data_IF_330417616184
#
_entry.id   IF_330417616184
#
_cell.length_a   1.000
_cell.length_b   1.000
_cell.length_c   1.000
_cell.angle_alpha   90.00
_cell.angle_beta   90.00
_cell.angle_gamma   90.00
#
_symmetry.space_group_name_H-M   'P 1'
#
loop_
_entity.id
_entity.type
_entity.pdbx_description
1 polymer ?
#
# COMPACT_ATOMS: atom_id res chain seq x y z
N UNK A 1 -0.71 23.98 -12.61
CA UNK A 1 -0.92 23.83 -12.05
C UNK A 1 -1.07 23.33 -11.64
N UNK A 2 -0.18 22.63 -10.94
CA UNK A 2 -0.37 22.15 -9.94
C UNK A 2 -1.10 21.93 -9.72
N UNK A 3 -1.60 22.05 -8.68
CA UNK A 3 -2.51 22.00 -7.98
C UNK A 3 -2.79 20.83 -7.29
N UNK A 4 -2.99 19.76 -7.55
CA UNK A 4 -2.67 18.85 -7.20
C UNK A 4 -1.75 18.15 -6.53
N UNK A 5 -0.78 19.00 -6.85
CA UNK A 5 0.79 18.21 -6.16
C UNK A 5 0.70 18.33 -5.20
N UNK A 6 1.25 17.22 -4.39
CA UNK A 6 1.49 16.94 -2.64
C UNK A 6 2.55 17.55 -2.63
N UNK A 7 2.06 17.90 -1.00
CA UNK A 7 3.22 19.10 -0.46
C UNK A 7 4.96 18.04 -0.28
N UNK A 8 5.54 18.37 0.01
CA UNK A 8 7.43 17.97 -0.06
C UNK A 8 6.44 16.93 1.63
N UNK A 9 6.75 17.55 2.08
CA UNK A 9 5.77 16.57 3.59
C UNK A 9 5.09 15.44 3.42
N UNK A 10 4.14 16.02 2.46
CA UNK A 10 3.09 14.66 2.29
C UNK A 10 4.20 13.76 1.05
N UNK A 11 5.04 14.17 0.39
CA UNK A 11 5.41 13.09 -0.42
C UNK A 11 6.61 12.65 0.51
N UNK A 12 7.04 13.36 1.36
CA UNK A 12 8.43 12.72 2.71
C UNK A 12 7.74 11.64 3.36
N UNK A 13 6.14 12.02 3.88
CA UNK A 13 6.07 10.76 4.79
C UNK A 13 5.48 9.41 4.16
N UNK A 14 4.83 10.00 2.67
CA UNK A 14 5.08 8.84 1.97
C UNK A 14 5.62 7.92 1.21
N UNK A 15 6.52 8.34 1.05
CA UNK A 15 7.79 7.68 0.81
C UNK A 15 8.20 6.83 1.59
N UNK A 16 8.32 7.24 3.41
CA UNK A 16 8.66 6.24 4.49
C UNK A 16 7.59 5.74 4.70
N UNK A 17 6.42 5.83 4.71
CA UNK A 17 5.39 4.74 4.91
C UNK A 17 5.52 3.80 3.93
N UNK A 18 5.58 3.89 2.81
CA UNK A 18 6.28 2.73 1.61
C UNK A 18 6.83 1.89 2.05
N UNK A 19 7.97 2.28 2.33
CA UNK A 19 9.19 1.48 2.55
C UNK A 19 8.73 0.87 3.41
N UNK A 20 8.31 1.33 4.89
CA UNK A 20 8.85 0.22 5.65
C UNK A 20 7.13 -0.31 5.94
N UNK A 21 5.94 0.05 5.31
CA UNK A 21 4.66 -1.18 5.24
C UNK A 21 5.51 -2.13 4.57
N UNK A 22 6.13 -1.72 3.17
CA UNK A 22 6.41 -3.09 1.94
C UNK A 22 7.49 -3.69 2.95
N UNK A 23 8.54 -3.26 4.24
CA UNK A 23 9.40 -3.98 4.70
C UNK A 23 8.47 -4.83 5.43
N UNK A 24 7.81 -4.33 6.36
CA UNK A 24 7.18 -5.33 7.38
C UNK A 24 5.99 -6.55 6.62
N UNK A 25 5.55 -5.80 4.82
CA UNK A 25 4.33 -7.19 4.92
C UNK A 25 5.55 -7.89 4.30
N UNK A 26 6.45 -7.70 3.55
CA UNK A 26 7.63 -9.07 3.08
C UNK A 26 8.42 -9.73 4.22
N UNK A 27 8.40 -9.22 5.27
CA UNK A 27 8.80 -10.04 6.45
C UNK A 27 7.92 -11.23 6.77
N UNK A 28 7.02 -10.52 6.77
CA UNK A 28 5.27 -12.03 7.09
C UNK A 28 5.20 -12.91 5.78
N UNK A 29 6.13 -12.74 4.63
CA UNK A 29 6.02 -13.63 3.86
C UNK A 29 4.78 -14.15 2.84
N UNK A 30 5.01 -14.61 2.48
CA UNK A 30 3.94 -15.37 1.02
C UNK A 30 3.03 -16.26 2.01
N UNK A 31 3.81 -16.40 2.81
CA UNK A 31 2.69 -17.92 3.56
C UNK A 31 1.16 -16.72 4.04
N UNK A 32 1.81 -16.20 4.76
CA UNK A 32 0.91 -15.29 5.65
C UNK A 32 -0.52 -14.64 3.99
N UNK A 33 0.15 -14.59 3.30
CA UNK A 33 -1.20 -14.03 2.73
C UNK A 33 -1.70 -15.32 1.40
N UNK A 34 -1.37 -16.18 1.52
CA UNK A 34 -2.13 -17.77 0.83
C UNK A 34 -1.58 -17.81 -0.25
N UNK A 35 -0.04 -17.57 0.12
CA UNK A 35 0.67 -17.90 -1.37
C UNK A 35 1.20 -17.16 -1.77
N UNK A 36 0.38 -15.70 -1.89
CA UNK A 36 0.35 -15.10 -2.57
C UNK A 36 2.11 -13.65 -2.15
N UNK A 37 2.23 -13.34 -3.42
CA UNK A 37 3.03 -12.28 -3.53
C UNK A 37 2.43 -10.93 -3.31
N UNK A 38 2.80 -10.53 -1.92
CA UNK A 38 2.20 -8.46 -2.15
C UNK A 38 2.97 -7.66 -2.00
N UNK A 39 2.98 -6.76 -2.72
CA UNK A 39 3.94 -5.83 -2.88
C UNK A 39 3.18 -4.36 -2.75
N UNK A 40 3.41 -3.39 -2.13
CA UNK A 40 3.77 -2.47 -1.83
C UNK A 40 3.65 -1.36 -3.02
N UNK A 41 2.75 -0.55 -4.45
CA UNK A 41 3.04 -0.27 -5.48
C UNK A 41 3.06 1.93 -5.32
N UNK A 42 2.01 1.85 -3.56
CA UNK A 42 2.69 3.05 -3.70
C UNK A 42 1.87 4.04 -2.05
N UNK A 43 2.30 4.63 -2.03
CA UNK A 43 1.19 5.18 -0.66
C UNK A 43 1.20 6.61 -1.19
N UNK A 44 -0.55 7.35 -0.60
CA UNK A 44 -0.83 8.48 -1.19
C UNK A 44 -1.38 8.92 0.42
N UNK A 45 -0.88 9.93 0.68
CA UNK A 45 -1.17 10.70 2.19
C UNK A 45 -2.12 11.87 2.21
N UNK A 46 -3.07 12.15 2.70
CA UNK A 46 -4.36 13.46 2.91
C UNK A 46 -3.42 14.44 3.04
N UNK A 47 -3.87 15.80 2.72
CA UNK A 47 -3.46 17.11 3.30
C UNK A 47 -2.83 16.78 4.60
N UNK A 48 -4.01 16.63 5.50
CA UNK A 48 -3.92 17.29 6.75
C UNK A 48 -3.34 15.68 7.37
N UNK A 49 -2.58 14.53 6.26
CA UNK A 49 -1.98 13.51 7.17
C UNK A 49 -2.64 12.68 8.32
N UNK A 50 -3.92 12.71 8.00
CA UNK A 50 -4.31 11.80 8.96
C UNK A 50 -4.78 10.55 8.09
N UNK A 51 -4.67 10.55 6.55
CA UNK A 51 -4.97 9.40 6.27
C UNK A 51 -3.85 8.81 5.12
N UNK A 52 -3.66 7.51 5.35
CA UNK A 52 -2.99 6.91 4.18
C UNK A 52 -3.25 5.85 3.65
N UNK A 53 -3.18 6.37 2.40
CA UNK A 53 -3.98 4.78 1.18
C UNK A 53 -2.20 4.05 0.90
N UNK A 54 -2.62 3.03 1.10
CA UNK A 54 -1.78 2.06 0.53
C UNK A 54 -2.57 1.63 -0.32
N UNK A 55 -1.30 1.71 -1.33
CA UNK A 55 -1.77 0.51 -2.38
C UNK A 55 -0.87 -0.69 -3.00
N UNK A 56 -1.55 -1.70 -3.03
CA UNK A 56 -0.82 -3.17 -2.86
C UNK A 56 -1.26 -3.89 -4.23
N UNK A 57 -0.18 -4.62 -4.76
CA UNK A 57 -0.35 -5.10 -6.10
C UNK A 57 -0.16 -6.83 -4.96
N UNK A 58 -1.06 -7.49 -5.90
CA UNK A 58 -0.92 -9.21 -5.72
C UNK A 58 -1.20 -9.96 -6.71
N UNK A 59 -0.25 -10.80 -6.51
CA UNK A 59 -0.20 -11.57 -7.88
C UNK A 59 0.33 -12.68 -6.77
N UNK A 60 -0.70 -14.38 -8.30
CA UNK A 60 -1.32 -14.02 -8.63
C UNK A 60 -2.94 -13.18 -8.51
N UNK A 61 -3.38 -12.36 -9.32
CA UNK A 61 -4.42 -11.73 -9.19
C UNK A 61 -5.78 -12.06 -8.73
N UNK A 62 -6.08 -13.41 -9.23
CA UNK A 62 -6.92 -14.10 -8.35
C UNK A 62 -6.81 -14.58 -6.91
N UNK A 63 -6.02 -14.24 -6.81
CA UNK A 63 -5.83 -14.26 -4.89
C UNK A 63 -5.74 -12.55 -3.79
N UNK A 64 -6.04 -11.80 -5.41
CA UNK A 64 -6.52 -10.49 -4.39
C UNK A 64 -7.53 -9.83 -3.67
N UNK A 65 -8.56 -10.88 -4.02
CA UNK A 65 -9.83 -10.62 -2.52
C UNK A 65 -9.46 -11.33 -1.52
N UNK A 66 -8.72 -12.39 -1.55
CA UNK A 66 -8.14 -12.92 -0.33
C UNK A 66 -7.30 -12.38 0.87
N UNK A 67 -6.57 -11.68 -0.21
CA UNK A 67 -5.35 -10.77 0.45
C UNK A 67 -5.77 -9.61 1.31
N UNK A 68 -6.65 -8.78 0.10
CA UNK A 68 -7.37 -7.48 0.93
C UNK A 68 -8.16 -7.43 2.20
N UNK A 69 -8.61 -8.89 2.10
CA UNK A 69 -9.30 -9.11 3.46
C UNK A 69 -8.18 -9.28 4.36
N UNK A 70 -7.71 -10.40 4.38
CA UNK A 70 -6.34 -10.25 5.34
C UNK A 70 -5.60 -9.37 5.65
N UNK A 71 -5.31 -8.52 4.27
CA UNK A 71 -4.31 -6.76 5.11
C UNK A 71 -5.99 -5.94 6.08
N UNK A 72 -7.26 -6.21 5.26
CA UNK A 72 -8.15 -5.36 6.34
C UNK A 72 -8.17 -5.71 7.59
N UNK A 73 -8.24 -7.14 8.03
CA UNK A 73 -8.33 -7.85 9.06
C UNK A 73 -7.45 -7.61 10.14
N UNK A 74 -5.65 -7.42 9.41
CA UNK A 74 -4.86 -7.16 10.29
C UNK A 74 -4.57 -5.40 10.51
N UNK A 75 -5.33 -4.76 9.63
CA UNK A 75 -4.75 -3.40 9.72
C UNK A 75 -4.61 -2.86 10.78
N UNK A 76 -4.67 -2.80 11.82
CA UNK A 76 -5.12 -2.18 13.45
C UNK A 76 -3.58 -2.58 13.63
N UNK A 77 -3.10 -4.51 13.78
CA UNK A 77 -1.82 -4.85 13.82
C UNK A 77 -0.41 -4.21 12.93
N UNK A 78 -1.08 -4.14 11.81
CA UNK A 78 -0.12 -3.43 10.41
C UNK A 78 0.20 -1.96 11.10
N UNK A 79 -0.69 -1.38 11.76
CA UNK A 79 -0.49 -0.23 11.53
C UNK A 79 -0.06 0.41 12.59
N UNK A 80 0.50 -0.73 13.81
CA UNK A 80 1.02 -0.90 15.13
C UNK A 80 2.26 -0.43 14.75
N UNK A 81 2.61 -1.31 13.99
CA UNK A 81 3.69 -2.03 13.78
C UNK A 81 4.77 -0.90 12.55
N UNK A 82 3.64 -0.47 11.85
CA UNK A 82 3.99 1.08 11.27
C UNK A 82 4.23 1.81 11.95
N UNK A 83 3.86 1.94 13.39
CA UNK A 83 4.04 2.59 13.97
C UNK A 83 5.53 2.75 14.85
N UNK A 84 5.37 1.41 15.27
CA UNK A 84 6.83 1.60 15.89
C UNK A 84 8.12 1.81 14.99
N UNK A 85 7.77 1.90 14.02
CA UNK A 85 9.29 1.83 12.97
C UNK A 85 8.84 3.00 12.54
N UNK A 86 7.95 4.24 12.28
CA UNK A 86 8.37 5.64 11.88
C UNK A 86 7.53 6.81 13.53
N UNK A 87 7.42 5.97 14.27
CA UNK A 87 6.93 6.75 15.61
C UNK A 87 7.97 8.14 15.99
N UNK A 88 9.14 7.48 15.85
CA UNK A 88 10.05 8.51 15.89
C UNK A 88 10.41 10.05 15.61
N UNK A 89 9.40 9.33 13.67
CA UNK A 89 9.49 10.62 12.27
C UNK A 89 8.26 11.62 12.37
N UNK A 90 7.24 10.85 12.83
CA UNK A 90 5.55 11.41 12.84
C UNK A 90 5.30 11.48 14.31
N UNK A 91 4.24 12.45 14.79
CA UNK A 91 3.94 12.37 15.99
C UNK A 91 2.91 11.49 15.73
N UNK A 92 2.26 11.56 15.00
CA UNK A 92 0.97 10.29 14.88
C UNK A 92 1.03 10.24 13.85
N UNK A 93 0.08 8.72 13.86
CA UNK A 93 0.56 7.67 12.72
C UNK A 93 -0.48 8.07 11.84
N UNK A 94 -0.97 7.69 10.85
CA UNK A 94 -2.26 8.02 10.02
C UNK A 94 -3.02 6.52 9.98
N UNK A 95 -4.23 7.36 9.86
CA UNK A 95 -4.80 5.55 9.66
C UNK A 95 -4.69 5.30 8.51
N UNK A 96 -4.57 3.73 8.18
CA UNK A 96 -3.93 2.96 7.15
C UNK A 96 -5.04 2.38 6.30
N UNK A 97 -5.15 2.95 4.55
CA UNK A 97 -6.33 2.43 4.01
C UNK A 97 -5.71 1.39 2.90
N UNK A 98 -6.13 0.35 2.57
CA UNK A 98 -5.69 -0.27 1.81
C UNK A 98 -6.50 -0.67 0.83
N UNK A 99 -5.79 -0.65 -0.47
CA UNK A 99 -6.48 -0.59 -1.47
C UNK A 99 -5.41 -1.43 -2.83
N UNK A 100 -6.27 -2.06 -3.54
CA UNK A 100 -6.20 -2.87 -4.33
C UNK A 100 -5.65 -2.12 -5.81
N UNK A 101 -4.08 -2.14 -6.05
CA UNK A 101 -3.38 -1.53 -7.27
C UNK A 101 -3.73 -2.43 -8.61
N UNK A 102 -4.69 -2.32 -9.07
CA UNK A 102 -5.24 -2.79 -10.37
C UNK A 102 -3.91 -2.01 -11.82
N UNK A 103 -3.29 -1.87 -11.00
CA UNK A 103 -2.26 -1.27 -12.77
C UNK A 103 -1.90 -2.30 -13.90
N UNK A 104 -1.08 -3.55 -12.63
CA UNK A 104 -1.06 -4.92 -13.79
C UNK A 104 -2.17 -5.40 -14.30
N UNK A 105 -3.56 -5.35 -14.04
CA UNK A 105 -4.35 -5.73 -15.02
C UNK A 105 -4.47 -5.17 -15.95
N UNK A 106 -4.62 -3.52 -15.98
CA UNK A 106 -4.43 -2.21 -16.60
C UNK A 106 -3.94 -2.59 -17.42
N UNK A 107 -2.42 -2.94 -17.45
CA UNK A 107 -1.53 -3.57 -18.35
C UNK A 107 -1.74 -4.34 -19.34
N UNK A 108 -2.33 -5.59 -18.82
CA UNK A 108 -2.52 -7.32 -19.03
C UNK A 108 -3.54 -6.98 -20.10
N UNK A 109 -4.50 -5.49 -19.77
CA UNK A 109 -5.95 -5.57 -20.50
C UNK A 109 -5.64 -4.56 -21.56
N UNK A 110 -4.78 -4.31 -21.62
CA UNK A 110 -4.37 -2.88 -22.98
C UNK A 110 -3.78 -3.97 -23.66
N UNK A 111 -2.63 -5.08 -23.00
CA UNK A 111 -1.82 -5.63 -24.18
C UNK A 111 -2.89 -7.11 -25.28
N UNK A 112 -3.83 -7.00 -24.35
CA UNK A 112 -4.71 -7.93 -24.72
C UNK A 112 -5.93 -7.36 -25.96
N UNK A 113 -5.65 -5.75 -25.75
CA UNK A 113 -6.73 -4.86 -26.68
C UNK A 113 -6.15 -4.85 -27.79
N UNK A 114 -4.58 -4.22 -27.68
CA UNK A 114 -3.68 -4.46 -28.87
C UNK A 114 -3.43 -5.63 -29.61
N UNK A 115 -3.32 -6.52 -29.02
CA UNK A 115 -3.29 -7.72 -29.77
C UNK A 115 -4.28 -8.36 -30.91
N UNK A 116 -5.48 -7.58 -30.43
CA UNK A 116 -6.75 -7.45 -31.24
C UNK A 116 -6.41 -6.58 -32.28
#
# INVERSE_FOLDING_TARGET
MEKNIESTRQLKVAKEIQKEMAEIIRCKGMAAFGGALVSVSGVKISPDLSVAKVYVSVFPSDKAEAVMEVLQENNRTLRGELGNKIGKQLRIVPEIAFYLDSSLDYVEHIEELLKK
#
